data_IF_327054718962
#
_entry.id   IF_327054718962
#
_cell.length_a   1.000
_cell.length_b   1.000
_cell.length_c   1.000
_cell.angle_alpha   90.00
_cell.angle_beta   90.00
_cell.angle_gamma   90.00
#
_symmetry.space_group_name_H-M   'P 1'
#
loop_
_entity.id
_entity.type
_entity.pdbx_description
1 polymer ?
#
# COMPACT_ATOMS: atom_id res chain seq x y z
N UNK A 1 7.43 -16.81 -7.15
CA UNK A 1 5.83 -17.31 -7.98
C UNK A 1 5.79 -16.25 -9.23
N UNK A 2 5.52 -16.77 -10.07
CA UNK A 2 5.77 -16.47 -11.63
C UNK A 2 4.50 -14.55 -11.55
N UNK A 3 3.87 -14.76 -11.27
CA UNK A 3 2.64 -13.39 -10.77
C UNK A 3 3.11 -12.02 -10.37
N UNK A 4 4.26 -12.04 -9.09
CA UNK A 4 4.88 -11.45 -8.65
C UNK A 4 6.28 -11.19 -9.56
N UNK A 5 7.19 -11.91 -10.15
CA UNK A 5 7.55 -11.07 -11.48
C UNK A 5 7.26 -10.27 -12.77
N UNK A 6 5.78 -10.99 -12.64
CA UNK A 6 5.10 -10.00 -14.11
C UNK A 6 4.64 -8.48 -13.50
N UNK A 7 4.13 -8.25 -11.84
CA UNK A 7 4.35 -6.90 -11.82
C UNK A 7 5.09 -6.67 -11.46
N UNK A 8 6.23 -6.78 -10.83
CA UNK A 8 7.61 -6.31 -10.94
C UNK A 8 8.25 -6.26 -12.31
N UNK A 9 8.37 -6.34 -13.30
CA UNK A 9 8.35 -6.27 -14.56
C UNK A 9 7.62 -5.21 -14.90
N UNK A 10 6.44 -4.96 -15.00
CA UNK A 10 5.66 -4.17 -14.74
C UNK A 10 5.73 -2.57 -14.20
N UNK A 11 6.09 -2.82 -12.79
CA UNK A 11 6.67 -1.42 -12.43
C UNK A 11 8.00 -0.89 -12.89
N UNK A 12 8.89 -1.88 -12.84
CA UNK A 12 10.13 -1.41 -13.56
C UNK A 12 9.95 -0.79 -15.02
N UNK A 13 8.67 -1.40 -15.83
CA UNK A 13 8.21 -0.56 -16.99
C UNK A 13 8.11 1.07 -16.93
N UNK A 14 7.36 0.85 -15.99
CA UNK A 14 7.05 2.23 -15.48
C UNK A 14 7.86 3.39 -15.04
N UNK A 15 9.02 3.31 -14.26
CA UNK A 15 10.23 3.79 -13.76
C UNK A 15 11.08 3.48 -15.05
N UNK A 16 11.37 2.79 -15.90
CA UNK A 16 11.88 2.90 -17.12
C UNK A 16 11.63 4.19 -17.74
N UNK A 17 10.13 3.81 -17.84
CA UNK A 17 9.50 4.51 -18.55
C UNK A 17 8.96 6.51 -18.36
N UNK A 18 9.88 6.60 -17.64
CA UNK A 18 9.69 8.15 -16.54
C UNK A 18 8.31 8.19 -15.72
N UNK A 19 7.62 7.02 -15.56
CA UNK A 19 6.08 7.09 -15.58
C UNK A 19 6.30 7.65 -13.95
N UNK A 20 6.63 6.77 -13.23
CA UNK A 20 6.86 6.89 -11.78
C UNK A 20 8.25 7.21 -11.50
N UNK A 21 8.53 7.92 -9.98
CA UNK A 21 10.02 7.94 -9.13
C UNK A 21 10.75 6.68 -9.41
N UNK A 22 11.76 6.47 -9.62
CA UNK A 22 12.30 5.82 -9.33
C UNK A 22 12.64 4.76 -7.66
N UNK A 23 12.13 3.60 -8.04
CA UNK A 23 11.96 2.63 -7.06
C UNK A 23 12.29 1.17 -7.18
N UNK A 24 12.65 0.71 -6.06
CA UNK A 24 12.94 -1.20 -6.37
C UNK A 24 11.48 -1.74 -6.57
N UNK A 25 10.95 -2.40 -7.49
CA UNK A 25 10.23 -2.98 -7.68
C UNK A 25 9.13 -4.09 -6.73
N UNK A 26 10.35 -4.77 -6.31
CA UNK A 26 9.85 -5.49 -5.01
C UNK A 26 9.60 -5.15 -3.43
N UNK A 27 9.74 -3.94 -3.34
CA UNK A 27 9.74 -3.05 -2.17
C UNK A 27 8.39 -2.38 -2.54
N UNK A 28 8.56 -1.53 -3.24
CA UNK A 28 6.81 -1.12 -3.85
C UNK A 28 5.83 -2.51 -3.59
N UNK A 29 6.13 -3.56 -4.01
CA UNK A 29 5.00 -4.51 -3.61
C UNK A 29 4.96 -4.58 -2.49
N UNK A 30 5.88 -5.34 -1.56
CA UNK A 30 5.62 -5.28 -0.19
C UNK A 30 4.98 -4.49 0.63
N UNK A 31 5.47 -2.88 0.01
CA UNK A 31 5.05 -1.81 0.94
C UNK A 31 3.60 -1.94 0.77
N UNK A 32 2.83 -2.29 -0.27
CA UNK A 32 1.25 -2.50 -0.45
C UNK A 32 0.56 -3.58 -0.21
N UNK A 33 1.30 -4.25 -0.23
CA UNK A 33 0.76 -5.72 0.89
C UNK A 33 0.95 -5.95 2.24
N UNK A 34 2.10 -5.15 2.46
CA UNK A 34 2.26 -5.10 4.01
C UNK A 34 1.29 -3.89 4.49
N UNK A 35 1.12 -2.77 3.92
CA UNK A 35 0.63 -1.95 4.39
C UNK A 35 -1.18 -1.98 4.44
N UNK A 36 -1.50 -2.95 3.52
CA UNK A 36 -3.49 -3.50 3.24
C UNK A 36 -3.36 -4.74 4.50
N UNK A 37 -2.58 -5.70 4.35
CA UNK A 37 -2.18 -6.79 5.19
C UNK A 37 -2.25 -6.13 6.65
N UNK A 38 -1.89 -5.66 7.46
CA UNK A 38 -1.47 -5.26 8.32
C UNK A 38 -3.27 -5.10 8.89
N UNK A 39 -3.83 -4.89 8.24
CA UNK A 39 -5.74 -4.16 8.97
C UNK A 39 -6.19 -5.60 8.96
N UNK A 40 -5.83 -7.03 8.57
CA UNK A 40 -6.54 -7.99 8.79
C UNK A 40 -5.54 -8.85 9.37
N UNK A 41 -4.65 -8.86 9.30
CA UNK A 41 -3.22 -9.76 10.22
C UNK A 41 -3.43 -9.11 12.14
N UNK A 42 -3.84 -7.72 11.82
CA UNK A 42 -3.05 -7.15 13.04
C UNK A 42 -4.53 -6.82 13.79
N UNK A 43 -5.59 -7.20 13.07
CA UNK A 43 -7.17 -5.87 13.44
C UNK A 43 -7.49 -6.08 14.97
N UNK A 44 -6.99 -6.88 15.34
CA UNK A 44 -6.78 -6.89 17.10
C UNK A 44 -6.11 -5.70 17.72
N UNK A 45 -5.14 -5.54 17.24
CA UNK A 45 -3.85 -4.59 17.61
C UNK A 45 -4.44 -3.41 17.33
N UNK A 46 -5.55 -3.06 16.20
CA UNK A 46 -5.52 -2.00 15.81
C UNK A 46 -7.52 -1.70 16.52
N UNK A 47 -8.21 -2.27 17.30
CA UNK A 47 -9.38 -2.51 17.94
C UNK A 47 -8.59 -2.22 19.57
N UNK A 48 -7.32 -2.34 19.90
CA UNK A 48 -6.73 -2.00 20.89
C UNK A 48 -6.25 -0.67 20.83
N UNK A 49 -5.65 0.03 20.27
CA UNK A 49 -5.39 1.31 19.74
C UNK A 49 -6.31 2.34 19.52
N UNK A 50 -7.70 1.73 18.92
CA UNK A 50 -9.02 2.61 18.93
C UNK A 50 -9.64 2.55 19.53
N UNK A 51 -9.41 2.34 21.13
CA UNK A 51 -9.90 2.19 22.35
C UNK A 51 -11.08 1.13 22.41
N UNK A 52 -10.40 0.22 22.18
CA UNK A 52 -10.91 -1.37 22.57
C UNK A 52 -12.14 -1.57 21.66
N UNK A 53 -12.42 -0.97 20.42
CA UNK A 53 -13.25 -0.83 19.10
C UNK A 53 -12.79 -1.21 17.72
N UNK A 54 -13.39 -1.74 16.76
CA UNK A 54 -13.17 -1.94 15.53
C UNK A 54 -13.45 -0.53 14.81
N UNK A 55 -12.74 -0.63 14.02
CA UNK A 55 -12.95 0.48 12.98
C UNK A 55 -14.05 1.09 12.77
N UNK A 56 -14.82 1.93 12.70
CA UNK A 56 -16.26 2.26 11.68
C UNK A 56 -15.82 2.36 10.29
N UNK A 57 -17.28 2.56 9.36
CA UNK A 57 -16.86 2.33 8.43
C UNK A 57 -16.17 3.23 7.36
N UNK A 58 -16.27 4.88 8.74
CA UNK A 58 -15.76 6.06 8.30
C UNK A 58 -13.94 5.72 8.65
N UNK A 59 -13.80 5.89 9.26
CA UNK A 59 -12.61 5.16 9.62
C UNK A 59 -11.57 3.99 9.09
N UNK A 60 -12.34 3.17 8.43
CA UNK A 60 -11.73 1.87 7.50
C UNK A 60 -11.61 3.09 6.00
N UNK A 61 -12.42 4.09 5.73
CA UNK A 61 -12.61 4.83 4.62
C UNK A 61 -11.24 5.50 4.72
N UNK A 62 -10.89 5.99 5.72
CA UNK A 62 -9.82 7.20 5.64
C UNK A 62 -8.78 6.57 6.19
N UNK A 63 -8.53 5.42 6.82
CA UNK A 63 -7.17 4.64 6.37
C UNK A 63 -6.81 4.03 4.83
N UNK A 64 -8.16 3.38 3.74
CA UNK A 64 -8.11 3.00 2.17
C UNK A 64 -7.76 4.98 1.77
N UNK A 65 -7.70 6.06 2.29
CA UNK A 65 -7.87 7.23 1.27
C UNK A 65 -5.95 7.52 1.70
N UNK A 66 -5.71 7.19 3.06
CA UNK A 66 -4.54 7.58 3.81
C UNK A 66 -3.37 6.66 3.22
N UNK A 67 -3.18 5.16 3.14
CA UNK A 67 -2.59 4.46 2.16
C UNK A 67 -2.53 4.58 0.71
N UNK A 68 -3.41 4.61 0.64
CA UNK A 68 -3.28 5.21 -1.18
C UNK A 68 -2.76 6.48 -1.89
N UNK A 69 -2.92 7.33 -0.50
CA UNK A 69 -2.41 8.59 -0.79
C UNK A 69 -0.67 8.82 -0.65
N UNK A 70 -0.44 8.29 0.70
CA UNK A 70 0.96 7.73 0.86
C UNK A 70 1.84 7.08 -0.22
N UNK A 71 0.87 5.79 -0.81
CA UNK A 71 1.89 5.03 -1.94
C UNK A 71 1.82 5.82 -3.13
N UNK A 72 0.95 6.46 -3.60
CA UNK A 72 0.79 6.93 -5.09
C UNK A 72 1.93 8.57 -5.09
N UNK A 73 2.37 9.52 -3.71
CA UNK A 73 2.69 10.30 -3.82
C UNK A 73 4.26 9.93 -3.32
N UNK A 74 4.12 8.24 -3.02
CA UNK A 74 5.83 8.10 -2.61
C UNK A 74 6.10 7.87 -3.96
N UNK A 75 5.61 7.65 -4.93
CA UNK A 75 6.04 7.41 -6.49
C UNK A 75 5.70 8.31 -7.59
N UNK A 76 5.45 9.56 -6.81
CA UNK A 76 5.32 10.96 -7.71
C UNK A 76 3.93 11.11 -8.37
N UNK A 77 2.66 9.85 -8.21
CA UNK A 77 1.84 10.17 -8.86
C UNK A 77 0.96 11.20 -7.78
N UNK A 78 0.17 11.74 -8.05
CA UNK A 78 -1.62 12.47 -7.43
C UNK A 78 -2.21 11.36 -6.79
N UNK A 79 -3.30 11.39 -6.20
CA UNK A 79 -4.22 10.57 -5.57
C UNK A 79 -5.20 10.60 -6.58
#
# INVERSE_FOLDING_TARGET
MEWARLKQAKIKQWVDDKRILPVEPAYLLYMIWASTQHYADFNYQIDLINGHMPLSDRQFEQAVQTVTAVILRGIGLEP
#
